data_IF_375644705708
#
_entry.id   IF_375644705708
#
_cell.length_a   1.000
_cell.length_b   1.000
_cell.length_c   1.000
_cell.angle_alpha   90.00
_cell.angle_beta   90.00
_cell.angle_gamma   90.00
#
_symmetry.space_group_name_H-M   'P 1'
#
loop_
_entity.id
_entity.type
_entity.pdbx_description
1 polymer ?
#
# COMPACT_ATOMS: atom_id res chain seq x y z
N UNK A 1 -17.02 32.03 50.43
CA UNK A 1 -18.11 31.42 49.27
C UNK A 1 -18.22 31.63 47.60
N UNK A 2 -19.03 32.74 47.69
CA UNK A 2 -19.14 33.25 46.12
C UNK A 2 -17.98 33.05 45.39
N UNK A 3 -17.35 34.05 46.33
CA UNK A 3 -15.58 33.39 45.11
C UNK A 3 -15.71 32.25 44.75
N UNK A 4 -15.05 31.15 45.43
CA UNK A 4 -15.26 29.75 44.91
C UNK A 4 -16.60 29.60 44.00
N UNK A 5 -17.78 29.41 43.93
CA UNK A 5 -18.67 29.44 43.24
C UNK A 5 -18.16 30.31 41.69
N UNK A 6 -17.61 31.22 41.82
CA UNK A 6 -17.55 32.04 40.25
C UNK A 6 -16.25 31.40 39.93
N UNK A 7 -15.26 31.07 40.45
CA UNK A 7 -14.13 30.36 39.99
C UNK A 7 -14.30 28.82 39.56
N UNK A 8 -15.50 27.99 39.94
CA UNK A 8 -15.63 26.69 39.85
C UNK A 8 -16.42 26.81 38.45
N UNK A 9 -16.90 27.51 38.38
CA UNK A 9 -18.25 28.36 37.44
C UNK A 9 -17.22 28.45 35.92
N UNK A 10 -16.30 29.20 35.88
CA UNK A 10 -15.40 29.80 35.18
C UNK A 10 -14.76 28.65 34.68
N UNK A 11 -14.11 27.89 35.50
CA UNK A 11 -13.10 26.93 35.05
C UNK A 11 -14.51 25.75 34.21
N UNK A 12 -15.15 25.36 34.90
CA UNK A 12 -16.25 24.40 33.73
C UNK A 12 -16.68 25.14 32.79
N UNK A 13 -17.06 26.41 32.33
CA UNK A 13 -17.25 27.31 31.48
C UNK A 13 -16.39 26.61 30.60
N UNK A 14 -14.84 27.33 30.72
CA UNK A 14 -13.49 27.20 29.67
C UNK A 14 -13.35 25.18 29.63
N UNK A 15 -13.78 24.75 30.35
CA UNK A 15 -13.38 22.94 30.03
C UNK A 15 -14.67 22.86 29.72
N UNK A 16 -15.58 23.35 28.90
CA UNK A 16 -16.59 22.94 27.94
C UNK A 16 -16.46 23.39 27.00
N UNK A 17 -16.08 25.01 26.88
CA UNK A 17 -15.54 25.35 25.30
C UNK A 17 -14.65 24.72 24.64
N UNK A 18 -13.63 24.44 26.17
CA UNK A 18 -12.53 24.04 25.35
C UNK A 18 -12.86 22.27 24.24
N UNK A 19 -13.37 21.71 25.48
CA UNK A 19 -13.75 20.18 24.85
C UNK A 19 -15.19 20.24 23.69
N UNK A 20 -15.99 21.28 23.37
CA UNK A 20 -16.83 21.62 22.12
C UNK A 20 -15.60 21.73 20.75
N UNK A 21 -14.33 22.39 21.05
CA UNK A 21 -13.38 23.02 20.46
C UNK A 21 -12.66 21.76 20.31
N UNK A 22 -12.56 20.94 21.03
CA UNK A 22 -11.27 19.68 20.46
C UNK A 22 -12.60 18.75 19.67
N UNK A 23 -13.61 18.62 20.21
CA UNK A 23 -14.67 17.98 19.48
C UNK A 23 -14.48 18.08 17.63
N UNK A 24 -14.96 19.47 17.58
CA UNK A 24 -15.04 20.27 16.49
C UNK A 24 -14.12 20.04 15.57
N UNK A 25 -12.67 20.15 16.37
CA UNK A 25 -11.72 20.05 15.21
C UNK A 25 -11.97 18.64 14.93
N UNK A 26 -11.85 17.78 16.14
CA UNK A 26 -11.82 16.28 15.50
C UNK A 26 -12.61 15.55 14.36
N UNK A 27 -14.07 16.19 14.21
CA UNK A 27 -15.01 16.12 13.63
C UNK A 27 -14.34 17.08 11.98
N UNK A 28 -14.20 17.92 12.03
CA UNK A 28 -13.18 18.43 10.98
C UNK A 28 -11.79 18.11 10.36
N UNK A 29 -10.71 17.49 11.09
CA UNK A 29 -10.23 16.49 10.50
C UNK A 29 -10.19 15.12 9.99
N UNK A 30 -11.22 14.37 10.10
CA UNK A 30 -12.32 13.25 9.61
C UNK A 30 -12.63 13.75 8.83
N UNK A 31 -13.46 14.83 8.31
CA UNK A 31 -13.86 15.84 7.23
C UNK A 31 -12.95 15.51 5.86
N UNK A 32 -12.19 16.39 6.79
CA UNK A 32 -10.99 16.43 5.59
C UNK A 32 -10.01 15.14 5.14
N UNK A 33 -9.65 14.53 6.50
CA UNK A 33 -9.23 13.20 6.24
C UNK A 33 -10.21 12.13 5.26
N UNK A 34 -11.31 12.12 5.19
CA UNK A 34 -12.56 11.15 4.53
C UNK A 34 -12.50 12.24 2.62
N UNK A 35 -12.43 13.62 3.07
CA UNK A 35 -12.59 13.97 1.82
C UNK A 35 -11.50 13.88 0.94
N UNK A 36 -9.93 13.93 1.74
CA UNK A 36 -8.80 14.00 1.39
C UNK A 36 -8.72 12.36 0.52
N UNK A 37 -9.33 11.73 1.45
CA UNK A 37 -9.70 10.19 1.25
C UNK A 37 -10.74 9.65 0.03
N UNK A 38 -11.63 10.67 -0.30
CA UNK A 38 -12.50 10.77 -1.67
C UNK A 38 -11.63 11.71 -2.99
N UNK A 39 -10.81 12.49 -2.49
CA UNK A 39 -9.80 13.19 -3.33
C UNK A 39 -8.80 12.14 -3.93
N UNK A 40 -8.16 11.70 -2.98
CA UNK A 40 -7.14 10.36 -3.04
C UNK A 40 -7.59 8.86 -3.46
N UNK A 41 -9.11 9.21 -3.67
CA UNK A 41 -9.91 7.75 -4.83
C UNK A 41 -10.47 7.09 -3.61
N UNK A 42 -11.32 6.45 -4.20
CA UNK A 42 -11.62 5.16 -4.70
C UNK A 42 -9.75 4.60 -4.57
N UNK A 43 -9.55 3.73 -3.75
CA UNK A 43 -7.94 2.71 -4.56
C UNK A 43 -8.28 3.04 -5.77
N UNK A 44 -6.79 4.15 -5.80
CA UNK A 44 -6.69 4.04 -7.53
C UNK A 44 -6.28 2.32 -8.06
N UNK A 45 -7.58 2.18 -8.56
CA UNK A 45 -7.54 0.47 -8.79
C UNK A 45 -6.80 1.13 -10.21
N UNK A 46 -5.86 0.88 -10.16
CA UNK A 46 -5.23 0.40 -11.69
C UNK A 46 -6.07 -0.37 -12.83
N UNK A 47 -6.80 0.62 -13.50
CA UNK A 47 -7.36 0.66 -14.59
C UNK A 47 -7.23 -0.77 -15.36
N UNK A 48 -8.04 -1.62 -15.48
CA UNK A 48 -8.10 -3.02 -16.47
C UNK A 48 -7.31 -2.46 -17.86
N UNK A 49 -6.92 -2.97 -18.69
CA UNK A 49 -6.25 -2.39 -20.16
C UNK A 49 -4.82 -1.47 -19.68
N UNK A 50 -4.98 -0.68 -17.99
CA UNK A 50 -3.60 0.17 -18.66
C UNK A 50 -2.58 -0.47 -19.38
N UNK A 51 -2.04 0.26 -19.80
CA UNK A 51 -0.23 -0.15 -20.34
C UNK A 51 0.67 -0.11 -18.48
N UNK A 52 1.56 -1.04 -18.61
CA UNK A 52 2.87 -0.80 -17.58
C UNK A 52 3.83 -0.16 -18.26
N UNK A 53 3.84 0.90 -18.01
CA UNK A 53 5.50 1.74 -18.08
C UNK A 53 6.59 1.14 -18.07
N UNK A 54 7.86 1.27 -19.09
CA UNK A 54 9.29 1.00 -18.93
C UNK A 54 9.50 1.10 -17.50
N UNK A 55 10.09 -0.13 -17.14
CA UNK A 55 11.09 -0.39 -15.98
C UNK A 55 11.91 -1.18 -16.55
N UNK A 56 13.27 -0.77 -15.47
CA UNK A 56 14.78 -1.50 -15.76
C UNK A 56 15.24 -1.41 -14.44
N UNK A 57 15.41 -2.46 -13.74
CA UNK A 57 15.71 -2.09 -12.14
C UNK A 57 16.31 -3.86 -12.02
N UNK A 58 17.00 -3.49 -10.72
CA UNK A 58 17.42 -5.23 -9.69
C UNK A 58 16.68 -5.47 -8.90
N UNK A 59 15.98 -7.00 -8.70
CA UNK A 59 16.08 -7.11 -7.10
C UNK A 59 17.28 -6.96 -6.37
N UNK A 60 16.90 -7.05 -4.74
CA UNK A 60 18.01 -7.15 -3.61
C UNK A 60 18.90 -8.18 -3.69
N UNK A 61 18.60 -9.48 -4.67
CA UNK A 61 18.93 -10.41 -4.75
C UNK A 61 20.26 -10.08 -5.55
N UNK A 62 20.18 -8.91 -6.52
CA UNK A 62 21.13 -8.71 -7.88
C UNK A 62 20.34 -8.97 -9.48
N UNK A 63 18.89 -9.95 -8.94
CA UNK A 63 18.67 -10.67 -10.23
C UNK A 63 17.62 -9.10 -10.91
N UNK A 64 18.04 -9.30 -12.10
CA UNK A 64 17.91 -8.20 -13.57
C UNK A 64 16.12 -8.06 -13.66
N UNK A 65 15.48 -7.06 -13.53
CA UNK A 65 13.67 -6.99 -13.67
C UNK A 65 13.32 -5.69 -14.77
N UNK A 66 13.47 -6.56 -15.59
CA UNK A 66 13.32 -5.54 -17.13
C UNK A 66 11.82 -5.58 -17.44
N UNK A 67 11.06 -4.64 -17.98
CA UNK A 67 9.56 -5.24 -18.53
C UNK A 67 9.63 -6.06 -19.40
N UNK A 68 10.35 -5.88 -20.31
CA UNK A 68 10.58 -6.45 -21.64
C UNK A 68 11.40 -8.12 -21.20
N UNK A 69 11.78 -8.28 -20.05
CA UNK A 69 12.05 -9.88 -19.96
C UNK A 69 10.87 -10.68 -18.92
N UNK A 70 9.80 -9.80 -18.70
CA UNK A 70 8.57 -10.42 -17.58
C UNK A 70 8.11 -10.99 -18.81
N UNK A 71 7.97 -12.39 -18.68
CA UNK A 71 6.96 -13.77 -19.32
C UNK A 71 5.91 -13.81 -18.76
N UNK A 72 4.82 -14.09 -19.09
CA UNK A 72 3.40 -15.19 -18.51
C UNK A 72 2.56 -13.84 -17.93
N UNK A 73 2.07 -14.23 -16.92
CA UNK A 73 1.25 -13.22 -15.66
C UNK A 73 2.16 -12.82 -14.72
N UNK A 74 2.28 -11.62 -14.24
CA UNK A 74 3.09 -11.42 -12.74
C UNK A 74 2.34 -10.95 -11.94
N UNK A 75 2.55 -11.00 -10.77
CA UNK A 75 1.76 -10.47 -9.65
C UNK A 75 2.95 -9.67 -9.42
N UNK A 76 2.13 -8.05 -9.09
CA UNK A 76 2.89 -6.89 -8.53
C UNK A 76 2.24 -6.26 -7.31
N UNK A 77 3.53 -6.78 -6.06
CA UNK A 77 2.63 -5.87 -4.94
C UNK A 77 3.80 -5.18 -4.33
N UNK A 78 2.72 -3.72 -4.07
CA UNK A 78 3.49 -2.73 -3.51
C UNK A 78 3.00 -2.19 -1.81
N UNK A 79 4.21 -2.42 -1.27
CA UNK A 79 4.10 -1.52 0.38
C UNK A 79 4.84 -0.80 0.61
N UNK A 80 4.55 -0.27 1.92
CA UNK A 80 6.00 0.63 2.78
C UNK A 80 5.75 0.47 4.19
N UNK A 81 6.84 0.25 4.66
CA UNK A 81 7.03 0.25 5.81
C UNK A 81 6.08 1.17 7.24
N UNK A 82 6.13 2.06 6.81
CA UNK A 82 5.24 2.77 7.35
C UNK A 82 3.55 2.72 7.48
N UNK A 83 3.51 2.04 6.23
CA UNK A 83 2.03 2.36 6.33
C UNK A 83 1.85 0.96 7.25
N UNK A 84 0.63 0.74 7.93
CA UNK A 84 -0.15 -0.15 9.22
C UNK A 84 -0.87 -0.73 8.28
N UNK A 85 -1.72 -0.11 7.29
CA UNK A 85 -2.48 -1.63 6.59
C UNK A 85 -1.67 -2.30 5.93
N UNK A 86 -0.28 -2.17 5.08
CA UNK A 86 0.55 -2.85 4.43
C UNK A 86 1.16 -3.69 5.26
N UNK A 87 1.24 -4.14 6.74
CA UNK A 87 1.59 -4.66 7.61
C UNK A 87 0.61 -5.98 7.91
N UNK A 88 -0.57 -5.69 8.15
CA UNK A 88 -1.73 -5.93 7.98
C UNK A 88 -2.02 -7.19 6.49
N UNK A 89 -1.63 -7.11 5.28
CA UNK A 89 -2.05 -7.01 4.10
C UNK A 89 -0.54 -7.83 3.62
N UNK A 90 0.60 -7.85 4.21
CA UNK A 90 1.66 -8.52 3.83
C UNK A 90 1.65 -9.91 4.08
N UNK A 91 0.68 -10.60 5.47
CA UNK A 91 0.98 -11.99 5.30
C UNK A 91 -0.23 -13.09 4.35
N UNK A 92 -0.72 -12.36 4.23
CA UNK A 92 -2.04 -12.69 3.14
C UNK A 92 -1.18 -12.76 1.91
N UNK A 93 -0.45 -11.44 1.38
CA UNK A 93 0.29 -11.50 0.14
C UNK A 93 1.21 -12.44 0.25
N UNK A 94 2.11 -13.01 0.60
CA UNK A 94 3.04 -13.79 0.91
C UNK A 94 2.56 -15.16 1.08
N UNK A 95 1.19 -15.90 1.57
CA UNK A 95 0.34 -16.41 1.41
C UNK A 95 -0.28 -16.84 0.00
N UNK A 96 -0.68 -15.87 -0.81
CA UNK A 96 -1.33 -15.47 -2.21
C UNK A 96 0.18 -16.01 -3.00
N UNK A 97 1.41 -15.66 -2.75
CA UNK A 97 2.32 -15.57 -3.82
C UNK A 97 2.70 -16.88 -3.96
N UNK A 98 2.81 -17.74 -3.24
CA UNK A 98 3.59 -18.92 -2.17
C UNK A 98 2.61 -19.56 -3.60
N UNK A 99 1.35 -19.64 -3.62
CA UNK A 99 0.51 -20.73 -4.75
C UNK A 99 0.62 -20.01 -6.07
N UNK A 100 1.41 -18.74 -6.22
CA UNK A 100 1.58 -18.45 -7.95
C UNK A 100 1.85 -19.31 -8.59
N UNK A 101 1.28 -19.37 -9.98
CA UNK A 101 1.88 -20.64 -11.25
C UNK A 101 3.19 -20.63 -11.43
N UNK A 102 3.72 -19.76 -11.52
CA UNK A 102 5.11 -19.41 -11.80
C UNK A 102 5.98 -19.26 -11.22
N UNK A 103 5.66 -19.60 -9.48
CA UNK A 103 6.44 -19.48 -8.28
C UNK A 103 6.99 -17.61 -8.42
N UNK A 104 8.11 -17.51 -7.62
CA UNK A 104 9.02 -16.81 -7.23
C UNK A 104 8.75 -15.91 -8.28
N UNK A 105 9.29 -16.01 -9.23
CA UNK A 105 9.64 -15.68 -10.78
C UNK A 105 8.41 -14.64 -11.56
N UNK A 106 7.57 -15.04 -11.08
CA UNK A 106 5.89 -14.50 -11.63
C UNK A 106 5.38 -13.38 -9.83
N UNK A 107 6.04 -12.95 -9.36
CA UNK A 107 5.75 -11.92 -8.15
C UNK A 107 7.00 -11.38 -8.08
N UNK A 108 6.42 -10.18 -8.36
CA UNK A 108 7.55 -8.83 -7.93
C UNK A 108 7.01 -8.10 -6.57
N UNK A 109 7.52 -7.77 -5.79
CA UNK A 109 7.01 -6.96 -4.62
C UNK A 109 8.08 -5.88 -4.38
N UNK A 110 7.76 -5.05 -4.17
CA UNK A 110 8.32 -3.25 -4.02
C UNK A 110 7.80 -3.24 -2.95
N UNK A 111 8.77 -2.55 -2.45
CA UNK A 111 9.01 -1.95 -0.80
C UNK A 111 9.11 -0.58 -0.87
N UNK A 112 8.16 0.30 -0.82
CA UNK A 112 8.88 1.87 -1.18
C UNK A 112 9.45 2.78 0.53
N UNK A 113 10.31 2.79 0.73
CA UNK A 113 10.85 3.05 1.74
C UNK A 113 12.54 3.05 2.09
N UNK A 114 13.30 3.77 3.18
CA UNK A 114 15.00 3.49 3.00
C UNK A 114 14.87 2.12 3.46
N UNK A 115 16.35 1.69 3.50
CA UNK A 115 16.66 0.21 3.17
C UNK A 115 16.42 -0.36 4.66
N UNK A 116 16.75 0.61 5.54
CA UNK A 116 16.29 0.31 7.13
C UNK A 116 14.81 -0.27 7.54
N UNK A 117 14.40 0.29 7.14
CA UNK A 117 12.82 0.45 7.62
C UNK A 117 12.36 -0.58 6.82
N UNK A 118 12.73 -1.20 5.93
CA UNK A 118 12.40 -2.12 4.61
C UNK A 118 12.79 -3.21 4.78
N UNK A 119 13.63 -3.60 5.65
CA UNK A 119 14.60 -4.95 5.99
C UNK A 119 13.95 -6.17 6.22
N UNK A 120 12.38 -5.71 7.64
CA UNK A 120 11.84 -6.95 7.69
C UNK A 120 11.04 -7.16 6.30
N UNK A 121 10.28 -6.25 5.89
CA UNK A 121 9.36 -6.67 4.31
C UNK A 121 10.12 -7.49 3.84
N UNK A 122 11.54 -7.20 3.21
CA UNK A 122 12.39 -7.98 2.60
C UNK A 122 12.88 -9.42 2.63
N UNK A 123 12.70 -9.65 4.35
CA UNK A 123 12.92 -10.36 4.29
C UNK A 123 11.64 -11.82 4.17
N UNK A 124 10.59 -11.02 4.99
CA UNK A 124 9.16 -12.13 4.80
C UNK A 124 9.17 -12.40 3.00
N UNK A 125 9.53 -10.94 2.13
CA UNK A 125 8.90 -10.93 1.02
C UNK A 125 9.62 -11.83 -0.26
N UNK A 126 10.93 -11.65 0.49
CA UNK A 126 12.37 -12.75 -0.67
C UNK A 126 12.07 -14.35 -0.81
N UNK A 127 11.04 -14.46 -0.10
CA UNK A 127 10.79 -16.41 -0.16
C UNK A 127 10.18 -16.64 -1.12
N UNK A 128 9.22 -15.70 -1.46
CA UNK A 128 8.22 -15.53 -2.57
C UNK A 128 8.10 -14.74 -3.80
N UNK A 129 8.73 -13.97 -3.66
CA UNK A 129 9.37 -12.78 -4.95
C UNK A 129 10.19 -12.04 -5.01
N UNK A 130 10.46 -11.58 -6.29
CA UNK A 130 11.54 -10.85 -6.53
C UNK A 130 11.18 -9.26 -6.07
N UNK A 131 12.37 -9.15 -4.69
CA UNK A 131 12.24 -8.01 -4.28
C UNK A 131 12.84 -6.66 -4.08
N UNK A 132 12.28 -5.58 -4.83
CA UNK A 132 12.84 -4.03 -5.09
C UNK A 132 12.28 -2.97 -4.05
N UNK A 133 14.07 -2.97 -3.46
CA UNK A 133 13.66 -1.15 -2.69
C UNK A 133 13.69 0.16 -3.23
N UNK A 134 12.51 0.74 -3.14
CA UNK A 134 12.73 2.23 -3.84
C UNK A 134 12.49 3.41 -2.64
N UNK A 135 13.02 4.41 -3.29
CA UNK A 135 11.89 5.60 -2.65
C UNK A 135 10.79 5.65 -3.34
N UNK A 136 9.83 6.86 -2.97
CA UNK A 136 8.38 7.33 -3.57
C UNK A 136 8.27 7.44 -4.91
N UNK A 137 9.50 8.13 -5.49
CA UNK A 137 9.49 8.72 -6.87
C UNK A 137 10.11 7.17 -7.60
N UNK A 138 10.26 5.84 -7.03
CA UNK A 138 11.02 4.95 -7.95
C UNK A 138 10.76 4.39 -9.23
N UNK A 139 11.64 3.56 -9.67
CA UNK A 139 11.30 3.28 -10.85
C UNK A 139 10.03 2.15 -11.39
N UNK A 140 9.58 1.25 -10.31
CA UNK A 140 8.84 0.26 -10.36
C UNK A 140 7.34 0.86 -10.11
N UNK A 141 7.22 1.55 -9.28
CA UNK A 141 5.94 2.83 -8.40
C UNK A 141 5.73 3.70 -9.57
N UNK A 142 6.81 4.41 -10.36
CA UNK A 142 6.24 5.29 -11.54
C UNK A 142 6.20 4.33 -12.73
N UNK A 143 6.31 3.34 -13.34
CA UNK A 143 6.01 2.59 -14.69
C UNK A 143 4.60 1.71 -13.98
N UNK A 144 4.28 1.48 -13.44
CA UNK A 144 3.12 0.79 -12.52
C UNK A 144 1.75 2.14 -12.19
N UNK A 145 2.19 3.28 -12.18
CA UNK A 145 2.04 4.37 -11.71
C UNK A 145 0.86 4.51 -10.33
N UNK A 146 1.38 3.54 -9.27
CA UNK A 146 1.05 3.24 -7.92
C UNK A 146 1.22 4.55 -7.28
N UNK A 147 0.17 5.37 -6.34
CA UNK A 147 0.23 6.17 -5.72
C UNK A 147 -0.79 6.07 -4.49
N UNK A 148 -0.92 5.22 -3.96
CA UNK A 148 -1.32 4.24 -2.67
C UNK A 148 -1.05 3.12 -2.07
N UNK A 149 -0.42 2.56 -1.14
CA UNK A 149 -0.12 1.45 -0.56
C UNK A 149 -1.19 0.89 0.38
N UNK A 150 -1.36 -0.28 0.91
CA UNK A 150 -0.94 -1.24 -0.09
C UNK A 150 -1.29 -1.43 -1.65
N UNK A 151 -0.95 -1.54 -2.54
CA UNK A 151 -1.35 -2.10 -3.58
C UNK A 151 -1.01 -3.41 -4.63
N UNK A 152 -2.06 -3.98 -4.66
CA UNK A 152 -1.19 -5.59 -5.21
C UNK A 152 -2.44 -5.59 -6.80
N UNK A 153 -1.97 -6.03 -8.21
CA UNK A 153 -2.02 -6.05 -9.32
C UNK A 153 -1.44 -7.04 -9.66
N UNK A 154 -2.53 -7.14 -10.68
CA UNK A 154 -1.92 -8.68 -12.19
C UNK A 154 -1.83 -7.70 -13.55
N UNK A 155 -0.43 -8.14 -14.23
CA UNK A 155 -0.16 -7.45 -15.46
C UNK A 155 0.09 -8.89 -16.16
N UNK A 156 -0.49 -8.52 -17.18
CA UNK A 156 0.17 -9.94 -18.83
C UNK A 156 0.09 -9.39 -19.77
N UNK A 157 0.63 -9.93 -20.63
CA UNK A 157 1.23 -9.59 -22.08
C UNK A 157 0.06 -9.58 -22.80
N UNK A 158 -1.03 -8.81 -23.50
CA UNK A 158 -1.95 -8.31 -24.78
C UNK A 158 -1.39 -9.23 -26.16
N UNK A 159 -2.09 -9.59 -26.48
CA UNK A 159 -1.82 -9.91 -27.44
C UNK A 159 -1.30 -9.08 -29.29
N UNK A 160 -1.35 -7.82 -28.53
CA UNK A 160 -0.36 -7.03 -29.25
C UNK A 160 1.41 -6.79 -28.74
N UNK A 161 1.85 -7.39 -27.85
CA UNK A 161 3.04 -7.97 -27.06
C UNK A 161 3.05 -6.73 -26.25
N UNK A 162 2.20 -6.12 -25.49
CA UNK A 162 2.64 -5.05 -24.53
C UNK A 162 1.78 -5.63 -23.09
N UNK A 163 2.37 -5.35 -22.26
CA UNK A 163 2.22 -5.38 -20.37
C UNK A 163 1.43 -4.58 -20.40
N UNK A 164 0.12 -5.24 -20.02
CA UNK A 164 -1.28 -4.66 -19.22
C UNK A 164 -2.08 -5.00 -17.69
N UNK A 165 -2.39 -4.51 -17.18
CA UNK A 165 -2.57 -4.80 -16.09
C UNK A 165 -4.20 -5.66 -16.79
N UNK A 166 -4.60 -6.39 -15.82
CA UNK A 166 -5.42 -7.45 -16.01
C UNK A 166 -6.44 -7.56 -14.78
N UNK A 167 -6.14 -6.83 -13.48
CA UNK A 167 -6.84 -7.22 -12.38
C UNK A 167 -5.75 -5.99 -11.67
N UNK A 168 -6.18 -4.68 -10.94
CA UNK A 168 -5.86 -3.66 -10.51
C UNK A 168 -5.87 -3.59 -9.29
N UNK A 169 -6.52 -4.82 -8.45
CA UNK A 169 -6.84 -4.93 -6.72
C UNK A 169 -7.39 -6.51 -6.57
N UNK A 170 -6.28 -7.31 -6.91
CA UNK A 170 -6.04 -8.61 -6.49
C UNK A 170 -6.75 -9.25 -4.83
N UNK A 171 -7.91 -9.55 -5.23
CA UNK A 171 -8.27 -10.19 -3.96
C UNK A 171 -7.46 -11.45 -3.10
N UNK A 172 -6.80 -10.33 -1.98
CA UNK A 172 -5.87 -11.74 -1.48
C UNK A 172 -6.85 -12.60 -0.69
N UNK A 173 -6.83 -13.69 -0.51
CA UNK A 173 -7.57 -14.80 0.03
C UNK A 173 -7.46 -14.73 1.59
N UNK A 174 -8.78 -14.90 2.62
CA UNK A 174 -8.35 -14.77 4.14
C UNK A 174 -7.03 -16.20 4.03
N UNK A 175 -6.18 -15.63 5.09
CA UNK A 175 -4.89 -16.92 5.30
C UNK A 175 -6.22 -17.76 6.11
N UNK A 176 -5.70 -19.23 5.91
CA UNK A 176 -6.13 -20.23 5.94
C UNK A 176 -5.23 -20.54 7.53
N UNK A 177 -6.30 -20.13 8.70
CA UNK A 177 -5.80 -20.33 10.19
C UNK A 177 -6.44 -19.23 11.45
N UNK A 178 -7.56 -18.27 10.67
CA UNK A 178 -8.18 -17.48 11.22
C UNK A 178 -9.73 -18.13 11.37
N UNK A 179 -10.19 -19.25 11.78
CA UNK A 179 -11.76 -19.34 12.32
C UNK A 179 -11.58 -19.10 13.71
N UNK A 180 -12.55 -17.86 13.48
CA UNK A 180 -12.99 -17.22 15.09
C UNK A 180 -13.25 -18.12 15.85
#
# INVERSE_FOLDING_TARGET
>A
MPLLIAVVALVGTLCTVNLVLTLGVIRRLREHTELLGAVQGEPLRLEVGQEVGDFDTASTLGEPLVRDLVTGPVLFGFFSPTCEPCRDKLPRFVEHARHEPGGRSSVIATVVGDADAAAEFVSELSEVAQVVVEDSDGVMGTALGIRAFPSVLRAEHAADGRLVVVDGDVALGRPAGLTA
#
